data_IF_557385213712
#
_entry.id   IF_557385213712
#
_cell.length_a   1.000
_cell.length_b   1.000
_cell.length_c   1.000
_cell.angle_alpha   90.00
_cell.angle_beta   90.00
_cell.angle_gamma   90.00
#
_symmetry.space_group_name_H-M   'P 1'
#
loop_
_entity.id
_entity.type
_entity.pdbx_description
1 polymer ?
#
# COMPACT_ATOMS: atom_id res chain seq x y z
N UNK A 1 -37.14 -24.29 -20.20
CA UNK A 1 -36.70 -23.51 -18.73
C UNK A 1 -35.42 -23.78 -19.11
N UNK A 2 -34.71 -24.58 -19.29
CA UNK A 2 -33.37 -25.23 -19.14
C UNK A 2 -32.45 -24.27 -20.07
N UNK A 3 -33.52 -24.02 -21.57
CA UNK A 3 -32.56 -23.17 -21.70
C UNK A 3 -32.22 -21.76 -21.83
N UNK A 4 -32.97 -20.88 -21.14
CA UNK A 4 -33.07 -19.73 -20.41
C UNK A 4 -32.77 -19.52 -19.66
N UNK A 5 -32.28 -20.60 -18.77
CA UNK A 5 -31.12 -20.73 -17.60
C UNK A 5 -30.20 -20.64 -17.94
N UNK A 6 -29.80 -21.23 -19.22
CA UNK A 6 -28.61 -21.52 -19.68
C UNK A 6 -27.62 -20.04 -19.75
N UNK A 7 -28.58 -19.29 -20.45
CA UNK A 7 -28.12 -18.25 -21.25
C UNK A 7 -28.17 -16.92 -20.46
N UNK A 8 -28.73 -17.49 -19.06
CA UNK A 8 -28.83 -16.06 -17.74
C UNK A 8 -27.15 -16.56 -17.39
N UNK A 9 -27.34 -17.75 -17.28
CA UNK A 9 -25.73 -18.17 -16.23
C UNK A 9 -24.44 -18.15 -17.22
N UNK A 10 -24.69 -18.40 -18.47
CA UNK A 10 -23.64 -18.05 -19.91
C UNK A 10 -23.12 -16.26 -19.52
N UNK A 11 -24.59 -15.69 -19.74
CA UNK A 11 -24.45 -13.93 -19.45
C UNK A 11 -23.79 -13.80 -17.86
N UNK A 12 -24.03 -14.52 -17.03
CA UNK A 12 -23.40 -13.84 -15.34
C UNK A 12 -22.11 -14.29 -15.52
N UNK A 13 -21.86 -15.59 -16.46
CA UNK A 13 -20.31 -15.51 -16.39
C UNK A 13 -19.32 -14.97 -17.25
N UNK A 14 -19.91 -14.55 -17.99
CA UNK A 14 -18.88 -13.15 -19.10
C UNK A 14 -19.16 -12.14 -18.23
N UNK A 15 -20.84 -11.36 -18.06
CA UNK A 15 -20.39 -10.17 -17.08
C UNK A 15 -19.48 -10.39 -15.86
N UNK A 16 -19.23 -11.68 -15.21
CA UNK A 16 -18.45 -11.91 -13.68
C UNK A 16 -16.90 -11.49 -14.14
N UNK A 17 -16.78 -12.48 -15.54
CA UNK A 17 -15.13 -12.20 -15.87
C UNK A 17 -14.90 -10.90 -16.57
N UNK A 18 -15.32 -10.04 -16.85
CA UNK A 18 -15.28 -8.90 -17.45
C UNK A 18 -15.16 -7.43 -15.89
N UNK A 19 -15.95 -7.95 -15.19
CA UNK A 19 -16.27 -7.54 -13.93
C UNK A 19 -14.97 -7.36 -13.15
N UNK A 20 -14.32 -8.76 -13.10
CA UNK A 20 -12.98 -9.12 -12.38
C UNK A 20 -11.59 -8.34 -12.79
N UNK A 21 -11.60 -8.65 -14.29
CA UNK A 21 -10.59 -7.68 -15.01
C UNK A 21 -10.60 -6.52 -14.88
N UNK A 22 -11.93 -5.95 -15.21
CA UNK A 22 -11.83 -4.30 -14.25
C UNK A 22 -11.45 -4.39 -13.21
N UNK A 23 -11.71 -4.64 -12.23
CA UNK A 23 -11.15 -4.54 -10.55
C UNK A 23 -9.91 -4.61 -9.97
N UNK A 24 -8.89 -5.87 -11.28
CA UNK A 24 -7.73 -5.63 -11.50
C UNK A 24 -6.84 -4.77 -11.69
N UNK A 25 -7.55 -4.13 -12.97
CA UNK A 25 -6.79 -2.98 -13.70
C UNK A 25 -7.22 -1.65 -12.58
N UNK A 26 -8.06 -1.43 -12.56
CA UNK A 26 -8.37 -0.06 -11.68
C UNK A 26 -7.50 -0.32 -10.41
N UNK A 27 -7.51 -1.56 -9.56
CA UNK A 27 -6.78 -1.33 -8.13
C UNK A 27 -5.36 -1.32 -9.12
N UNK A 28 -4.51 -1.67 -9.40
CA UNK A 28 -3.75 -2.09 -10.27
C UNK A 28 -3.00 -0.11 -10.31
N UNK A 29 -3.85 0.15 -11.29
CA UNK A 29 -3.71 1.98 -11.95
C UNK A 29 -3.73 2.63 -10.64
N UNK A 30 -4.50 2.79 -9.56
CA UNK A 30 -4.38 3.87 -8.37
C UNK A 30 -2.88 2.96 -7.21
N UNK A 31 -2.88 1.77 -7.57
CA UNK A 31 -1.65 2.03 -6.72
C UNK A 31 -0.61 2.49 -7.41
N UNK A 32 -0.20 2.16 -8.46
CA UNK A 32 0.70 2.68 -9.30
C UNK A 32 0.75 4.26 -9.01
N UNK A 33 -0.39 5.06 -9.09
CA UNK A 33 0.25 6.04 -9.08
C UNK A 33 0.49 6.69 -7.44
N UNK A 34 -0.20 6.04 -6.54
CA UNK A 34 -0.14 6.05 -5.68
C UNK A 34 1.61 6.17 -4.84
N UNK A 35 2.44 5.27 -5.72
CA UNK A 35 3.63 5.00 -5.46
C UNK A 35 4.57 5.71 -6.41
N UNK A 36 3.98 5.94 -7.04
CA UNK A 36 5.05 7.63 -8.59
C UNK A 36 4.67 8.66 -7.36
N UNK A 37 3.72 9.22 -6.85
CA UNK A 37 3.48 10.21 -6.01
C UNK A 37 4.54 10.24 -4.29
N UNK A 38 4.68 8.66 -3.71
CA UNK A 38 5.31 8.51 -2.78
C UNK A 38 6.74 8.03 -3.64
N UNK A 39 7.02 8.21 -4.64
CA UNK A 39 8.72 8.31 -5.34
C UNK A 39 9.01 9.78 -5.22
N UNK A 40 8.21 10.16 -5.72
CA UNK A 40 8.13 11.94 -5.91
C UNK A 40 8.18 12.28 -4.46
N UNK A 41 7.68 12.57 -3.30
CA UNK A 41 7.81 12.73 -2.25
C UNK A 41 8.99 12.53 -1.56
N UNK A 42 9.31 10.97 -1.75
CA UNK A 42 11.13 10.63 -1.19
C UNK A 42 12.17 11.68 -2.03
N UNK A 43 11.73 12.01 -3.48
CA UNK A 43 12.88 12.59 -4.27
C UNK A 43 12.86 14.27 -3.66
N UNK A 44 11.55 14.75 -3.48
CA UNK A 44 11.75 16.36 -2.87
C UNK A 44 12.50 15.96 -1.11
N UNK A 45 12.29 15.18 -0.68
CA UNK A 45 12.65 14.94 0.85
C UNK A 45 14.09 14.66 0.66
N UNK A 46 14.89 14.20 -0.32
CA UNK A 46 16.35 13.87 -0.52
C UNK A 46 16.79 15.08 -0.74
N UNK A 47 16.02 16.02 -1.68
CA UNK A 47 16.96 17.36 -2.13
C UNK A 47 16.82 18.27 -1.00
N UNK A 48 16.18 18.25 0.09
CA UNK A 48 16.08 19.28 1.04
C UNK A 48 17.19 18.13 2.49
N UNK A 49 18.36 17.41 2.23
CA UNK A 49 18.72 16.94 3.16
C UNK A 49 19.41 18.46 4.78
N UNK A 50 18.53 18.82 5.33
CA UNK A 50 18.52 19.77 6.58
C UNK A 50 19.26 18.91 7.82
N UNK A 51 18.10 17.68 7.99
CA UNK A 51 17.98 16.73 9.39
C UNK A 51 17.98 15.57 9.07
N UNK A 52 19.28 14.64 8.82
CA UNK A 52 18.83 13.22 8.18
C UNK A 52 18.08 12.58 9.75
N UNK A 53 18.62 12.22 10.90
CA UNK A 53 18.08 11.66 11.57
C UNK A 53 16.31 11.66 11.36
N UNK A 54 15.77 12.97 11.50
CA UNK A 54 14.18 13.20 11.76
C UNK A 54 13.67 12.68 10.97
N UNK A 55 14.35 12.88 9.60
CA UNK A 55 14.04 12.84 8.06
C UNK A 55 14.14 11.52 7.48
N UNK A 56 14.86 10.54 8.24
CA UNK A 56 14.78 9.26 7.97
C UNK A 56 14.19 8.30 8.08
N UNK A 57 13.17 9.28 9.56
CA UNK A 57 12.21 8.72 10.19
C UNK A 57 10.70 9.01 9.37
N UNK A 58 10.29 9.65 9.35
CA UNK A 58 9.68 10.17 8.06
C UNK A 58 9.23 9.53 7.11
N UNK A 59 10.44 9.47 6.46
CA UNK A 59 10.71 8.91 5.04
C UNK A 59 9.98 6.96 4.91
N UNK A 60 10.14 6.57 6.51
CA UNK A 60 10.12 5.13 7.19
C UNK A 60 8.54 5.16 7.27
N UNK A 61 7.95 5.99 7.74
CA UNK A 61 6.09 6.52 7.84
C UNK A 61 5.59 6.38 6.57
N UNK A 62 6.55 7.40 5.93
CA UNK A 62 5.66 7.63 4.45
C UNK A 62 6.00 6.30 3.42
N UNK A 63 6.61 5.27 3.66
CA UNK A 63 6.77 4.25 3.15
C UNK A 63 5.62 2.97 3.24
N UNK A 64 4.35 3.29 4.18
CA UNK A 64 3.52 3.17 4.48
C UNK A 64 2.39 2.93 3.16
N UNK A 65 2.15 4.06 2.11
CA UNK A 65 1.58 3.99 1.23
C UNK A 65 1.69 3.24 0.15
N UNK A 66 3.25 3.11 -0.37
CA UNK A 66 3.04 1.59 -1.50
C UNK A 66 3.45 0.71 -1.05
N UNK A 67 3.45 0.41 0.48
CA UNK A 67 3.17 -0.99 0.95
C UNK A 67 2.02 -1.93 1.32
N UNK A 68 0.82 -0.69 1.46
CA UNK A 68 -0.30 -1.23 1.72
C UNK A 68 -1.44 -1.00 0.33
N UNK A 69 -0.83 -0.29 -0.49
CA UNK A 69 -0.96 -0.30 -1.78
C UNK A 69 -0.59 -1.85 -2.70
N UNK A 70 0.51 -2.23 -2.39
CA UNK A 70 0.88 -3.16 -3.28
C UNK A 70 0.20 -4.31 -2.66
N UNK A 71 0.46 -4.70 -1.42
CA UNK A 71 -0.33 -5.78 -0.44
C UNK A 71 -1.31 -6.01 -1.11
N UNK A 72 -2.34 -5.11 -0.83
CA UNK A 72 -3.74 -5.05 -1.25
C UNK A 72 -3.76 -5.47 -2.51
N UNK A 73 -3.23 -4.78 -3.65
CA UNK A 73 -3.20 -5.20 -5.10
C UNK A 73 -2.73 -6.36 -5.45
N UNK A 74 -1.59 -6.86 -4.95
CA UNK A 74 -1.68 -8.27 -4.69
C UNK A 74 -2.38 -9.39 -4.08
N UNK A 75 -3.06 -8.93 -2.61
CA UNK A 75 -3.96 -10.12 -2.59
C UNK A 75 -5.34 -10.41 -3.04
N UNK A 76 -5.72 -9.14 -4.16
CA UNK A 76 -6.62 -9.42 -5.10
C UNK A 76 -6.45 -10.10 -6.21
N UNK A 77 -4.94 -10.53 -6.50
CA UNK A 77 -4.70 -11.05 -7.68
C UNK A 77 -4.14 -12.09 -7.11
N UNK A 78 -4.08 -12.72 -6.06
CA UNK A 78 -3.54 -13.95 -5.75
C UNK A 78 -4.13 -14.24 -3.71
N UNK A 79 -4.98 -14.59 -3.85
CA UNK A 79 -5.79 -15.00 -2.57
C UNK A 79 -5.14 -15.73 -2.06
N UNK A 80 -4.03 -16.75 -2.41
CA UNK A 80 -3.25 -17.06 -1.57
C UNK A 80 -2.34 -16.92 -0.67
N UNK A 81 -2.00 -15.77 -1.34
CA UNK A 81 -0.95 -15.15 -0.52
C UNK A 81 -0.97 -13.97 0.61
N UNK A 82 -2.83 -13.78 0.50
CA UNK A 82 -3.43 -12.81 1.61
C UNK A 82 -2.50 -13.28 2.66
N UNK A 83 -2.51 -14.17 3.32
CA UNK A 83 -2.13 -14.39 4.82
C UNK A 83 -0.70 -14.52 5.25
N UNK A 84 0.05 -14.76 3.91
CA UNK A 84 1.42 -14.19 4.31
C UNK A 84 2.00 -12.82 4.26
N UNK A 85 0.83 -12.05 3.02
CA UNK A 85 0.70 -10.41 3.33
C UNK A 85 0.54 -9.68 4.62
N UNK A 86 -0.29 -10.93 5.17
CA UNK A 86 -0.56 -10.18 6.49
C UNK A 86 -0.19 -10.06 7.79
N UNK A 87 1.10 -10.99 7.52
CA UNK A 87 2.12 -10.56 8.43
C UNK A 87 2.98 -10.21 8.50
N UNK A 88 3.36 -10.22 7.09
CA UNK A 88 4.36 -8.50 6.84
C UNK A 88 3.86 -7.30 7.22
N UNK A 89 2.50 -7.26 6.83
CA UNK A 89 2.23 -5.89 7.28
C UNK A 89 1.82 -5.59 8.72
N UNK A 90 1.74 -7.00 9.38
CA UNK A 90 1.39 -6.81 10.91
C UNK A 90 2.73 -6.06 11.63
N UNK A 91 4.35 -6.76 11.17
CA UNK A 91 5.49 -6.55 11.17
C UNK A 91 5.87 -5.26 10.95
N UNK A 92 5.21 -4.87 9.31
CA UNK A 92 5.34 -3.68 8.88
C UNK A 92 5.48 -2.04 10.11
N UNK A 93 4.18 -2.41 10.20
CA UNK A 93 3.28 -1.75 11.61
C UNK A 93 3.72 -1.40 12.72
N UNK A 94 4.35 -2.62 13.23
CA UNK A 94 5.25 -2.70 14.81
C UNK A 94 6.15 -2.00 14.38
N UNK A 95 6.84 -1.72 13.27
CA UNK A 95 8.20 -1.15 12.98
C UNK A 95 7.98 0.48 12.87
N UNK A 96 6.64 0.83 12.20
CA UNK A 96 6.49 1.77 11.82
C UNK A 96 6.25 3.06 13.28
N UNK A 97 5.02 1.74 13.79
CA UNK A 97 5.01 2.35 15.42
C UNK A 97 6.39 2.50 16.15
N UNK A 98 7.15 2.16 15.96
CA UNK A 98 8.33 2.15 16.65
C UNK A 98 9.21 3.72 16.16
N UNK A 99 9.16 3.56 14.88
CA UNK A 99 9.70 4.79 14.47
C UNK A 99 8.95 6.36 14.36
N UNK A 100 7.62 5.95 15.21
CA UNK A 100 6.77 7.24 14.90
C UNK A 100 7.12 7.61 16.67
N UNK A 101 6.78 6.61 17.15
CA UNK A 101 7.25 6.84 18.45
C UNK A 101 8.90 7.40 18.80
N UNK A 102 9.64 7.15 17.89
CA UNK A 102 11.33 7.59 18.08
C UNK A 102 11.06 8.79 17.58
N UNK A 103 10.34 9.29 17.01
CA UNK A 103 9.87 10.62 15.87
C UNK A 103 9.26 11.69 17.27
N UNK A 104 8.18 11.26 18.17
CA UNK A 104 7.82 11.71 18.85
C UNK A 104 8.73 12.06 20.30
N UNK A 105 9.17 11.08 20.48
CA UNK A 105 10.62 11.62 21.55
C UNK A 105 11.35 12.04 21.31
N UNK A 106 11.76 12.61 19.89
CA UNK A 106 13.06 13.75 19.36
C UNK A 106 12.05 15.27 19.30
N UNK A 107 10.51 14.94 18.72
CA UNK A 107 10.28 16.53 18.51
C UNK A 107 10.01 16.75 20.40
N UNK A 108 9.64 15.92 21.44
CA UNK A 108 9.32 16.30 22.50
C UNK A 108 10.91 16.57 23.38
N UNK A 109 11.63 16.12 23.18
CA UNK A 109 13.60 16.45 23.56
C UNK A 109 13.48 17.77 22.52
N UNK A 110 12.76 18.36 22.24
CA UNK A 110 13.03 20.14 21.77
C UNK A 110 14.34 20.01 20.41
N UNK A 111 14.08 18.84 20.33
CA UNK A 111 15.50 19.61 18.25
C UNK A 111 16.59 18.86 19.09
N UNK A 112 17.45 18.80 20.27
CA UNK A 112 18.56 18.82 20.62
C UNK A 112 18.70 17.06 20.83
N UNK A 113 19.49 16.00 20.32
CA UNK A 113 20.85 15.38 20.47
C UNK A 113 21.54 15.41 20.30
N UNK A 114 23.14 15.16 20.73
CA UNK A 114 24.39 16.25 20.94
C UNK A 114 25.22 16.22 19.23
#
# INVERSE_FOLDING_TARGET
KNNMDQYIMFTNHQFAAENDFLKYQLAGTFTLLGVLIFFWHVTNHVRHWYKPPIQRRILAILWMVPVYGLTSWVSLVFPKVESSLGVIRDCYEAYAVYTFFGLLVAVLRGGDEP
#
